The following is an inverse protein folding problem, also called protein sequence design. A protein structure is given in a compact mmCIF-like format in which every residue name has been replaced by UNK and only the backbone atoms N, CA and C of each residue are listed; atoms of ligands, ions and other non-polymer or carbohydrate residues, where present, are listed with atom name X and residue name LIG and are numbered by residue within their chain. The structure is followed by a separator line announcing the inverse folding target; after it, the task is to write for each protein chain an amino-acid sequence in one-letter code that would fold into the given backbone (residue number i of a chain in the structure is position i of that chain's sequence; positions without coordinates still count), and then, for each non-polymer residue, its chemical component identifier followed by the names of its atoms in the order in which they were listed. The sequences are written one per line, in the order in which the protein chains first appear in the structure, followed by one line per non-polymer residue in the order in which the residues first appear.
data_IF_000981813708
#
_entry.id   IF_000981813708
#
_cell.length_a   1.000
_cell.length_b   1.000
_cell.length_c   1.000
_cell.angle_alpha   90.00
_cell.angle_beta   90.00
_cell.angle_gamma   90.00
#
_symmetry.space_group_name_H-M   'P 1'
#
loop_
_entity.id
_entity.type
_entity.pdbx_description
1 polymer ?
#
# COMPACT_ATOMS: atom_id res chain seq x y z
N UNK A 1 5.91 -18.90 2.46
CA UNK A 1 6.46 -17.58 3.18
C UNK A 1 6.00 -16.29 1.80
N UNK A 2 5.26 -15.69 1.53
CA UNK A 2 3.54 -15.45 2.35
C UNK A 2 3.15 -14.91 0.96
N UNK A 3 2.01 -15.66 0.36
CA UNK A 3 1.44 -15.05 -0.35
C UNK A 3 0.37 -14.00 -0.17
N UNK A 4 0.71 -13.21 0.93
CA UNK A 4 -0.15 -11.89 1.38
C UNK A 4 0.34 -11.58 2.53
N UNK A 5 0.10 -9.59 1.93
CA UNK A 5 0.93 -8.39 3.24
C UNK A 5 0.19 -8.90 4.25
N UNK A 6 0.66 -7.83 5.53
CA UNK A 6 0.25 -8.16 7.12
C UNK A 6 -0.66 -7.16 6.82
N UNK A 7 -2.06 -7.54 7.91
CA UNK A 7 -3.06 -6.54 7.94
C UNK A 7 -2.46 -5.19 9.11
N UNK A 8 -3.31 -3.93 8.92
CA UNK A 8 -3.05 -2.86 9.37
C UNK A 8 -3.16 -3.62 11.50
N UNK A 9 -1.78 -2.89 12.35
CA UNK A 9 -2.57 -2.96 13.75
C UNK A 9 -3.02 -1.88 14.03
N UNK A 10 -4.30 -2.46 14.68
CA UNK A 10 -5.39 -1.93 15.42
C UNK A 10 -5.04 -0.16 15.90
N UNK A 11 -5.72 0.99 15.35
CA UNK A 11 -5.28 1.99 15.63
C UNK A 11 -3.79 2.52 15.27
N UNK A 12 -2.79 2.32 14.48
CA UNK A 12 -1.87 2.14 13.76
C UNK A 12 -2.21 3.39 12.43
N UNK A 13 -1.01 4.56 12.03
CA UNK A 13 -1.35 5.09 10.76
C UNK A 13 -0.92 4.11 9.83
N UNK A 14 -2.80 3.41 8.96
CA UNK A 14 -1.81 2.12 8.43
C UNK A 14 -3.55 2.49 7.09
N UNK A 15 -2.87 1.46 6.25
CA UNK A 15 -3.70 1.01 5.10
C UNK A 15 -3.43 -0.14 4.30
N UNK A 16 -4.40 -1.07 4.00
CA UNK A 16 -3.72 -2.23 3.56
C UNK A 16 -4.98 -3.49 3.15
N UNK A 17 -4.98 -3.74 2.15
CA UNK A 17 -5.64 -4.83 1.57
C UNK A 17 -6.10 -5.89 2.50
N UNK A 18 -4.86 -6.57 3.35
CA UNK A 18 -5.54 -7.29 3.95
C UNK A 18 -6.35 -6.62 5.32
N UNK A 19 -6.37 -5.39 5.23
CA UNK A 19 -7.51 -4.89 6.92
C UNK A 19 -8.62 -5.28 6.39
N UNK A 20 -9.21 -6.43 6.42
CA UNK A 20 -10.73 -6.70 6.09
C UNK A 20 -11.67 -6.47 7.00
N UNK A 21 -11.49 -6.78 8.40
CA UNK A 21 -11.90 -6.73 9.37
C UNK A 21 -11.93 -4.73 10.01
N UNK A 22 -11.53 -4.06 9.56
CA UNK A 22 -10.88 -2.81 9.77
C UNK A 22 -11.25 -1.44 8.69
N UNK A 23 -12.96 -1.72 8.28
CA UNK A 23 -12.98 -0.64 7.43
C UNK A 23 -12.33 1.08 7.17
N UNK A 24 -11.71 1.49 8.30
CA UNK A 24 -10.96 2.39 8.35
C UNK A 24 -9.59 2.55 7.91
N UNK A 25 -8.96 0.84 8.01
CA UNK A 25 -7.51 1.19 7.35
C UNK A 25 -7.62 0.07 6.36
N UNK A 26 -8.94 -0.09 5.61
CA UNK A 26 -9.32 -0.95 4.57
C UNK A 26 -8.72 -0.60 3.09
N UNK A 27 -7.97 -0.49 1.97
CA UNK A 27 -7.63 -0.76 1.33
C UNK A 27 -8.31 -1.32 -0.23
N UNK A 28 -8.79 -0.86 -1.22
CA UNK A 28 -9.15 -2.06 -1.86
C UNK A 28 -8.21 -2.18 -2.94
N UNK A 29 -8.25 -3.92 -3.39
CA UNK A 29 -7.08 -4.08 -4.29
C UNK A 29 -7.13 -3.55 -5.24
N UNK A 30 -6.11 -3.03 -6.10
CA UNK A 30 -6.21 -2.50 -7.58
C UNK A 30 -5.81 -3.45 -8.70
N UNK A 31 -7.25 -3.09 -9.90
CA UNK A 31 -7.22 -4.09 -10.97
C UNK A 31 -6.18 -3.34 -11.99
N UNK A 32 -5.13 -4.05 -12.27
CA UNK A 32 -4.38 -3.79 -13.66
C UNK A 32 -4.99 -3.76 -14.87
N UNK A 33 -5.67 -4.84 -14.89
CA UNK A 33 -6.51 -5.15 -16.39
C UNK A 33 -7.13 -3.80 -17.05
N UNK A 34 -7.25 -2.79 -16.66
CA UNK A 34 -7.85 -1.52 -17.16
C UNK A 34 -6.80 -0.85 -17.74
N UNK A 35 -5.64 -1.47 -17.80
CA UNK A 35 -4.20 -1.24 -18.38
C UNK A 35 -3.66 -2.01 -19.29
N UNK A 36 -3.23 -3.28 -19.04
CA UNK A 36 -2.57 -4.45 -19.73
C UNK A 36 -3.10 -5.72 -18.70
N UNK A 37 -3.19 -6.99 -19.46
CA UNK A 37 -3.83 -8.20 -19.57
C UNK A 37 -2.20 -9.20 -19.38
N UNK A 38 -0.77 -8.33 -19.64
CA UNK A 38 0.00 -9.04 -19.49
C UNK A 38 1.11 -8.62 -17.52
N UNK A 39 0.55 -9.58 -17.03
CA UNK A 39 1.34 -9.36 -15.57
C UNK A 39 2.80 -9.17 -15.18
N UNK A 40 3.20 -9.18 -16.33
CA UNK A 40 5.03 -8.82 -16.82
C UNK A 40 4.68 -6.98 -17.09
N UNK A 41 3.74 -6.65 -17.91
CA UNK A 41 4.05 -5.53 -18.16
C UNK A 41 3.35 -4.38 -16.88
N UNK A 42 2.36 -5.02 -16.17
CA UNK A 42 1.72 -4.93 -15.21
C UNK A 42 3.05 -4.71 -13.98
N UNK A 43 3.82 -5.85 -13.84
CA UNK A 43 4.48 -5.10 -12.86
C UNK A 43 6.11 -4.38 -12.92
N UNK A 44 6.29 -4.26 -14.51
CA UNK A 44 7.12 -2.90 -14.80
C UNK A 44 6.64 -1.84 -14.52
N UNK A 45 5.36 -1.56 -14.98
CA UNK A 45 4.36 -0.11 -14.82
C UNK A 45 4.47 -0.02 -13.33
N UNK A 46 3.91 -0.82 -12.66
CA UNK A 46 4.26 -0.57 -11.15
C UNK A 46 5.49 -0.51 -10.25
N UNK A 47 6.53 -1.12 -10.85
CA UNK A 47 7.75 -1.02 -10.41
C UNK A 47 8.74 0.87 -10.77
N UNK A 48 8.07 1.19 -12.16
CA UNK A 48 8.36 2.23 -12.60
C UNK A 48 7.84 3.35 -11.65
N UNK A 49 6.15 3.58 -12.03
CA UNK A 49 5.84 4.40 -10.73
C UNK A 49 6.13 4.09 -9.46
N UNK A 50 6.63 3.51 -8.81
CA UNK A 50 7.44 3.95 -7.48
C UNK A 50 9.11 4.24 -7.28
N UNK A 51 9.84 3.95 -8.62
CA UNK A 51 10.73 4.40 -8.57
C UNK A 51 11.32 5.67 -8.91
N UNK A 52 10.23 6.24 -10.05
CA UNK A 52 9.52 8.10 -10.06
C UNK A 52 9.22 8.80 -9.24
N UNK A 53 9.12 8.19 -7.79
CA UNK A 53 8.28 8.48 -6.48
C UNK A 53 9.57 9.40 -6.04
N UNK A 54 9.80 10.21 -6.01
CA UNK A 54 10.81 10.88 -5.34
C UNK A 54 11.00 10.82 -3.83
N UNK A 55 9.87 10.73 -3.20
CA UNK A 55 9.90 10.35 -1.95
C UNK A 55 9.30 8.91 -1.34
N UNK A 56 10.00 8.13 -2.06
CA UNK A 56 9.87 6.61 -1.82
C UNK A 56 11.27 6.18 -2.34
N UNK A 57 11.60 5.20 -1.04
CA UNK A 57 12.87 4.88 -1.95
C UNK A 57 12.88 3.30 -1.15
N UNK A 58 13.14 2.71 -2.56
CA UNK A 58 13.00 1.04 -2.53
C UNK A 58 13.68 0.27 -1.85
N UNK A 59 13.48 -0.51 -1.26
CA UNK A 59 14.35 -1.31 0.23
C UNK A 59 14.57 -2.81 -0.33
N UNK A 60 13.49 -3.18 -0.71
CA UNK A 60 13.43 -4.79 -1.57
C UNK A 60 12.62 -4.98 -2.69
N UNK A 61 13.35 -5.57 -3.51
CA UNK A 61 12.63 -5.92 -5.09
C UNK A 61 12.84 -7.79 -5.29
N UNK A 62 11.67 -7.96 -5.22
CA UNK A 62 11.78 -9.97 -5.49
C UNK A 62 10.54 -10.06 -6.54
N UNK A 63 11.50 -10.21 -7.88
CA UNK A 63 10.80 -10.56 -9.29
C UNK A 63 10.16 -11.81 -9.08
N UNK A 64 10.98 -13.07 -8.68
CA UNK A 64 10.02 -14.30 -8.61
C UNK A 64 8.72 -14.26 -7.35
N UNK A 65 8.83 -13.67 -6.11
CA UNK A 65 7.23 -13.13 -5.69
C UNK A 65 6.77 -12.13 -5.69
N UNK A 66 6.93 -11.24 -7.23
CA UNK A 66 5.97 -10.20 -7.70
C UNK A 66 5.93 -9.37 -5.82
N UNK A 67 6.78 -9.46 -5.51
CA UNK A 67 7.15 -8.18 -4.75
C UNK A 67 7.91 -7.27 -4.43
N UNK A 68 7.48 -5.63 -3.90
CA UNK A 68 8.16 -4.73 -4.25
C UNK A 68 8.07 -3.59 -2.73
N UNK A 69 8.89 -3.73 -1.81
CA UNK A 69 8.71 -2.58 -0.41
C UNK A 69 9.75 -1.58 -0.89
N UNK A 70 9.50 -0.31 -0.57
CA UNK A 70 9.55 0.80 -0.44
C UNK A 70 9.34 1.64 0.91
N UNK A 71 10.34 2.37 1.04
CA UNK A 71 10.29 3.30 2.56
C UNK A 71 10.38 4.78 2.05
N UNK A 72 9.55 5.68 2.88
CA UNK A 72 9.68 6.87 2.96
C UNK A 72 9.03 7.82 4.59
N UNK A 73 9.44 8.92 4.33
CA UNK A 73 9.56 9.78 6.13
C UNK A 73 7.84 9.76 6.34
N UNK A 74 7.54 9.43 7.02
CA UNK A 74 6.20 9.44 7.70
C UNK A 74 5.86 10.84 8.05
N UNK A 75 4.58 11.22 7.82
CA UNK A 75 3.97 12.18 8.15
C UNK A 75 4.30 11.91 9.38
N UNK A 76 3.13 11.43 10.15
CA UNK A 76 3.37 10.87 12.07
C UNK A 76 3.57 10.02 12.35
N UNK A 77 4.24 9.71 13.11
CA UNK A 77 5.15 11.13 14.01
C UNK A 77 6.54 11.97 12.72
N UNK A 78 6.77 12.94 13.60
CA UNK A 78 7.56 13.20 12.27
C UNK A 78 9.40 12.67 12.87
N UNK A 79 9.93 12.54 11.62
CA UNK A 79 11.43 11.44 11.89
C UNK A 79 10.55 10.30 11.76
N UNK A 80 9.47 9.73 11.90
CA UNK A 80 9.02 8.06 11.73
C UNK A 80 9.25 7.50 10.49
N UNK A 81 8.90 6.38 10.09
CA UNK A 81 9.42 5.82 8.87
C UNK A 81 8.19 5.55 8.37
N UNK A 82 7.51 5.19 7.04
CA UNK A 82 6.51 4.20 6.10
C UNK A 82 6.76 2.99 5.94
N UNK A 83 6.45 2.58 6.00
CA UNK A 83 7.19 1.07 5.15
C UNK A 83 5.52 1.06 3.84
N UNK A 84 6.19 1.04 2.78
CA UNK A 84 5.37 0.92 1.48
C UNK A 84 5.37 -0.52 0.93
N UNK A 85 4.31 -1.45 0.85
CA UNK A 85 4.93 -3.12 0.05
C UNK A 85 3.56 -2.98 -0.89
N UNK A 86 4.36 -3.73 -2.16
CA UNK A 86 3.27 -4.19 -3.08
C UNK A 86 3.58 -5.92 -3.49
N UNK A 87 2.33 -6.48 -3.47
CA UNK A 87 2.54 -7.36 -4.09
C UNK A 87 1.79 -8.22 -5.61
N UNK A 88 2.25 -8.37 -6.14
CA UNK A 88 0.89 -8.73 -7.61
C UNK A 88 0.71 -10.28 -7.83
N UNK A 89 -0.41 -10.10 -7.82
CA UNK A 89 -0.99 -11.80 -7.83
C UNK A 89 -1.30 -12.07 -9.53
N UNK A 90 -0.45 -12.12 -9.77
CA UNK A 90 -1.27 -12.64 -11.70
C UNK A 90 -1.88 -13.29 -11.58
N UNK A 91 -2.26 -14.68 -11.05
CA UNK A 91 -3.98 -16.03 -11.35
C UNK A 91 -4.58 -14.58 -10.76
N UNK A 92 -5.03 -13.86 -10.21
CA UNK A 92 -6.14 -13.43 -9.80
C UNK A 92 -6.33 -11.30 -10.44
N UNK A 93 -5.10 -11.43 -11.19
CA UNK A 93 -4.97 -10.21 -12.19
C UNK A 93 -5.46 -8.66 -10.52
N UNK A 94 -4.75 -8.83 -9.56
CA UNK A 94 -4.48 -7.69 -9.03
C UNK A 94 -3.31 -7.52 -8.45
N UNK A 95 -2.98 -6.14 -7.94
CA UNK A 95 -2.39 -5.84 -6.83
C UNK A 95 -2.53 -5.52 -5.18
N UNK A 96 -2.31 -6.21 -4.58
CA UNK A 96 -2.56 -5.94 -2.91
C UNK A 96 -0.99 -4.81 -2.56
N UNK A 97 -1.43 -4.42 -1.73
CA UNK A 97 -0.50 -3.31 -1.41
C UNK A 97 -1.01 -3.44 0.36
N UNK A 98 -0.03 -2.59 1.24
CA UNK A 98 -0.02 -2.34 2.16
C UNK A 98 1.24 -0.57 2.54
N UNK A 99 0.47 0.32 3.34
CA UNK A 99 1.03 1.68 3.54
C UNK A 99 1.03 1.77 5.15
N UNK A 100 2.31 1.37 5.98
CA UNK A 100 2.40 1.82 7.67
C UNK A 100 3.48 2.16 7.67
N UNK A 101 3.06 2.76 9.04
CA UNK A 101 3.92 3.54 9.66
C UNK A 101 4.66 2.50 10.84
N UNK A 102 5.68 2.44 10.81
CA UNK A 102 6.73 1.95 11.58
C UNK A 102 6.22 1.92 13.18
N UNK A 103 5.78 2.90 13.43
CA UNK A 103 5.91 3.75 14.84
C UNK A 103 4.68 4.97 14.71
N UNK A 104 3.64 4.90 15.75
CA UNK A 104 2.60 5.83 16.25
C UNK A 104 3.21 6.65 17.67
N UNK A 105 2.54 8.07 17.15
CA UNK A 105 2.55 8.75 18.40
C UNK A 105 1.31 8.68 18.96
N UNK A 106 1.13 8.64 20.27
CA UNK A 106 0.07 8.47 21.37
C UNK A 106 -0.59 9.68 22.03
N UNK A 107 -1.65 10.04 22.15
CA UNK A 107 -2.04 11.35 23.13
C UNK A 107 -2.56 10.70 24.41
N UNK A 108 -1.37 10.99 25.57
CA UNK A 108 -1.31 10.47 27.01
C UNK A 108 -2.78 11.47 27.44
N UNK A 109 -3.49 10.96 27.91
CA UNK A 109 -3.63 9.48 28.67
C UNK A 109 -4.54 8.53 27.99
N UNK A 110 -4.99 8.58 26.67
CA UNK A 110 -5.44 7.88 25.59
C UNK A 110 -4.33 7.00 24.85
N UNK A 111 -4.85 5.85 24.60
CA UNK A 111 -4.00 4.98 23.62
C UNK A 111 -4.61 5.02 22.49
N UNK A 112 -5.23 6.04 22.04
CA UNK A 112 -5.36 6.11 20.55
C UNK A 112 -4.24 7.03 19.68
N UNK A 113 -3.70 6.65 18.70
CA UNK A 113 -2.76 6.83 17.63
C UNK A 113 -3.60 8.51 17.27
N UNK A 114 -1.84 9.55 17.21
CA UNK A 114 -1.74 11.02 16.23
C UNK A 114 -2.04 10.16 14.88
N UNK A 115 -3.50 10.73 14.30
CA UNK A 115 -3.21 10.43 13.00
C UNK A 115 -2.61 11.49 11.78
N UNK A 116 -1.96 10.18 10.88
CA UNK A 116 -1.07 11.19 10.08
C UNK A 116 -2.20 12.04 9.10
N UNK A 117 -3.46 11.88 8.76
CA UNK A 117 -4.12 12.45 8.22
C UNK A 117 -4.91 12.07 7.10
N UNK A 118 -4.56 10.84 6.85
CA UNK A 118 -4.78 9.65 6.09
C UNK A 118 -3.57 9.85 4.91
N UNK A 119 -2.67 10.20 5.02
CA UNK A 119 -1.27 10.00 4.33
C UNK A 119 -1.09 9.04 3.64
N UNK A 120 -0.74 7.93 4.33
CA UNK A 120 -0.85 6.27 3.85
C UNK A 120 -1.76 6.23 2.89
N UNK A 121 -3.20 6.86 2.85
CA UNK A 121 -4.15 6.49 2.26
C UNK A 121 -3.86 6.83 0.81
N UNK A 122 -3.93 8.69 0.66
CA UNK A 122 -3.46 9.64 -0.17
C UNK A 122 -2.26 9.09 -0.89
N UNK A 123 -1.42 8.77 -0.55
CA UNK A 123 0.24 7.95 -1.20
C UNK A 123 -0.52 6.87 -2.38
N UNK A 124 -1.29 6.08 -1.75
CA UNK A 124 -1.72 4.69 -2.79
C UNK A 124 -2.42 5.35 -3.57
N UNK A 125 -3.64 6.54 -3.53
CA UNK A 125 -4.35 6.89 -4.59
C UNK A 125 -3.04 7.71 -5.48
N UNK A 126 -2.38 8.19 -5.01
CA UNK A 126 -1.26 8.85 -5.98
C UNK A 126 -0.52 8.11 -7.11
N UNK A 127 0.13 6.69 -6.27
CA UNK A 127 0.65 6.21 -6.89
C UNK A 127 -0.63 4.89 -7.86
N UNK A 128 -2.31 4.97 -7.60
CA UNK A 128 -2.25 4.50 -8.53
C UNK A 128 -3.09 5.40 -9.70
N UNK A 129 -3.04 6.58 -9.32
CA UNK A 129 -3.58 7.02 -10.19
C UNK A 129 -2.36 7.42 -11.41
N UNK A 130 -1.40 7.41 -11.15
CA UNK A 130 -0.08 7.37 -11.73
C UNK A 130 -0.20 6.55 -12.54
N UNK A 131 -0.28 4.95 -12.65
CA UNK A 131 -0.46 3.69 -13.21
C UNK A 131 -1.77 3.52 -14.45
N UNK A 132 -2.84 4.90 -13.94
CA UNK A 132 -3.63 4.40 -15.08
C UNK A 132 -5.02 3.43 -14.33
N UNK A 133 -4.87 2.27 -12.93
CA UNK A 133 -5.14 1.80 -13.19
C UNK A 133 -6.82 1.68 -11.94
N UNK A 134 -7.55 0.92 -11.59
CA UNK A 134 -8.67 0.94 -10.93
C UNK A 134 -8.72 0.29 -9.65
N UNK A 135 -9.07 0.87 -8.72
CA UNK A 135 -9.46 -0.14 -7.45
C UNK A 135 -10.73 -1.05 -7.81
N UNK A 136 -10.49 -2.41 -7.46
CA UNK A 136 -11.50 -3.27 -7.68
C UNK A 136 -12.93 -2.92 -6.25
N UNK A 137 -13.41 -2.27 -7.35
CA UNK A 137 -14.94 -2.10 -6.18
C UNK A 137 -15.81 -3.09 -5.85
N UNK A 138 -16.15 -3.66 -4.74
CA UNK A 138 -16.44 -4.57 -4.51
C UNK A 138 -18.23 -3.44 -4.67
N UNK A 139 -18.64 -3.72 -5.30
CA UNK A 139 -19.84 -3.98 -5.81
C UNK A 139 -20.92 -4.80 -4.97
N UNK A 140 -21.09 -5.02 -4.04
CA UNK A 140 -21.88 -6.10 -3.38
C UNK A 140 -23.02 -5.81 -3.92
N UNK A 141 -23.35 -7.02 -4.70
CA UNK A 141 -24.84 -7.52 -4.76
C UNK A 141 -25.61 -8.07 -3.43
#
# INVERSE_FOLDING_TARGET
RTQRLYACQTLANCVSVSAIKNPSQFGAPWDYTSSTKDAEEAWKALKKAVKEDATLRVVEEDDGKKYLHAITPSKVPQKGVDDVEFLLIPSEKIVTYRSASRSNAYVYPYQTAISDGGNNKKRMKEILARLGWVELNYAGD
#
